data_IF_903741531724
#
_entry.id   IF_903741531724
#
_cell.length_a   1.000
_cell.length_b   1.000
_cell.length_c   1.000
_cell.angle_alpha   90.00
_cell.angle_beta   90.00
_cell.angle_gamma   90.00
#
_symmetry.space_group_name_H-M   'P 1'
#
loop_
_entity.id
_entity.type
_entity.pdbx_description
1 polymer ?
#
# COMPACT_ATOMS: atom_id res chain seq x y z
N UNK A 1 -25.70 -68.95 -6.64
CA UNK A 1 -26.95 -68.10 -7.43
C UNK A 1 -26.28 -66.94 -6.97
N UNK A 2 -25.96 -65.31 -7.64
CA UNK A 2 -25.54 -64.31 -7.62
C UNK A 2 -26.10 -63.54 -7.88
N UNK A 3 -26.40 -62.62 -6.31
CA UNK A 3 -27.34 -61.39 -6.14
C UNK A 3 -27.57 -60.49 -7.27
N UNK A 4 -28.79 -60.50 -6.97
CA UNK A 4 -29.39 -58.87 -8.44
C UNK A 4 -28.72 -57.91 -7.57
N UNK A 5 -27.97 -56.88 -8.39
CA UNK A 5 -27.32 -55.63 -8.03
C UNK A 5 -28.75 -54.50 -8.49
N UNK A 6 -28.42 -54.30 -6.41
CA UNK A 6 -29.78 -53.29 -6.66
C UNK A 6 -29.36 -51.90 -7.45
N UNK A 7 -30.47 -51.33 -8.10
CA UNK A 7 -30.42 -50.65 -9.10
C UNK A 7 -30.68 -49.18 -8.10
N UNK A 8 -29.41 -48.28 -7.79
CA UNK A 8 -29.30 -47.13 -7.16
C UNK A 8 -30.41 -46.51 -7.81
N UNK A 9 -31.21 -45.55 -7.00
CA UNK A 9 -32.45 -44.97 -7.87
C UNK A 9 -31.43 -44.11 -8.27
N UNK A 10 -31.84 -43.86 -9.54
CA UNK A 10 -31.30 -42.86 -10.42
C UNK A 10 -31.83 -41.16 -9.97
N UNK A 11 -31.49 -40.10 -10.42
CA UNK A 11 -31.70 -38.93 -10.23
C UNK A 11 -33.11 -39.02 -10.10
N UNK A 12 -34.03 -38.07 -8.99
CA UNK A 12 -35.50 -37.92 -8.74
C UNK A 12 -36.18 -37.31 -9.87
N UNK A 13 -37.14 -37.71 -10.74
CA UNK A 13 -37.90 -36.74 -11.47
C UNK A 13 -37.68 -35.19 -10.95
N UNK A 14 -37.45 -34.48 -11.94
CA UNK A 14 -36.96 -32.94 -11.61
C UNK A 14 -36.08 -32.50 -10.66
N UNK A 15 -35.26 -33.77 -10.38
CA UNK A 15 -33.83 -33.04 -9.67
C UNK A 15 -32.90 -32.68 -10.92
N UNK A 16 -32.73 -31.55 -11.00
CA UNK A 16 -32.42 -31.31 -12.03
C UNK A 16 -30.51 -31.63 -12.08
N UNK A 17 -30.46 -32.92 -13.05
CA UNK A 17 -28.92 -33.15 -12.88
C UNK A 17 -28.37 -31.91 -13.54
N UNK A 18 -27.09 -32.84 -13.61
CA UNK A 18 -26.36 -31.34 -14.24
C UNK A 18 -26.57 -31.97 -16.24
N UNK A 19 -27.71 -31.25 -16.72
CA UNK A 19 -28.22 -30.81 -18.00
C UNK A 19 -27.00 -29.83 -18.86
N UNK A 20 -27.06 -30.08 -19.67
CA UNK A 20 -25.74 -28.82 -20.47
C UNK A 20 -26.70 -27.33 -20.44
N UNK A 21 -27.52 -27.32 -20.02
CA UNK A 21 -27.94 -25.86 -19.63
C UNK A 21 -28.16 -25.36 -18.31
N UNK A 22 -27.69 -26.38 -17.46
CA UNK A 22 -28.04 -26.60 -15.41
C UNK A 22 -26.83 -25.97 -14.94
N UNK A 23 -27.14 -24.64 -14.56
CA UNK A 23 -26.45 -23.93 -13.65
C UNK A 23 -24.81 -23.65 -13.16
N UNK A 24 -24.22 -23.69 -15.09
CA UNK A 24 -22.82 -23.18 -14.93
C UNK A 24 -23.15 -22.24 -15.71
N UNK A 25 -21.82 -21.05 -15.43
CA UNK A 25 -21.83 -19.84 -15.54
C UNK A 25 -22.17 -19.90 -17.39
N UNK A 26 -23.39 -19.39 -17.81
CA UNK A 26 -23.41 -19.45 -19.28
C UNK A 26 -22.29 -18.40 -19.85
N UNK A 27 -22.16 -18.50 -21.06
CA UNK A 27 -21.32 -17.18 -21.86
C UNK A 27 -21.95 -16.09 -21.78
N UNK A 28 -21.32 -15.40 -21.21
CA UNK A 28 -21.56 -13.69 -20.97
C UNK A 28 -22.71 -13.64 -19.73
N UNK A 29 -22.94 -14.28 -18.97
CA UNK A 29 -23.78 -14.64 -17.57
C UNK A 29 -23.13 -14.00 -16.26
N UNK A 30 -21.97 -13.45 -16.97
CA UNK A 30 -21.21 -12.36 -15.50
C UNK A 30 -21.81 -11.03 -16.01
N UNK A 31 -21.58 -10.52 -14.95
CA UNK A 31 -21.93 -8.99 -14.45
C UNK A 31 -20.79 -7.97 -15.23
N UNK A 32 -20.82 -7.30 -16.16
CA UNK A 32 -19.76 -6.86 -17.67
C UNK A 32 -18.82 -6.04 -15.79
N UNK A 33 -17.85 -6.39 -16.07
CA UNK A 33 -16.75 -5.74 -14.71
C UNK A 33 -17.15 -4.14 -15.01
N UNK A 34 -17.38 -3.90 -13.91
CA UNK A 34 -17.51 -2.14 -13.69
C UNK A 34 -16.65 -1.28 -14.45
N UNK A 35 -16.43 -0.48 -14.92
CA UNK A 35 -15.79 0.31 -15.37
C UNK A 35 -14.84 0.51 -14.35
N UNK A 36 -13.44 1.15 -14.37
CA UNK A 36 -12.55 1.37 -13.55
C UNK A 36 -13.04 2.83 -13.09
N UNK A 37 -12.50 3.45 -11.71
CA UNK A 37 -12.55 4.41 -11.21
C UNK A 37 -11.65 5.08 -11.45
N UNK A 38 -11.50 6.10 -12.45
CA UNK A 38 -10.19 6.66 -12.95
C UNK A 38 -10.39 7.79 -11.23
N UNK A 39 -9.12 7.96 -10.96
CA UNK A 39 -8.73 9.22 -9.43
C UNK A 39 -8.22 9.61 -10.59
N UNK A 40 -8.50 11.11 -10.88
CA UNK A 40 -7.49 12.19 -11.49
C UNK A 40 -6.53 12.64 -10.19
N UNK A 41 -5.84 12.23 -9.89
CA UNK A 41 -5.04 12.81 -8.79
C UNK A 41 -3.33 12.74 -9.16
N UNK A 42 -3.12 12.45 -10.45
CA UNK A 42 -1.79 12.26 -11.19
C UNK A 42 -1.59 13.42 -11.55
N UNK A 43 -2.56 14.50 -11.70
CA UNK A 43 -1.78 16.05 -12.06
C UNK A 43 -1.98 17.09 -10.47
N UNK A 44 -1.83 16.50 -9.59
CA UNK A 44 -1.61 17.05 -8.54
C UNK A 44 -0.21 16.75 -7.66
N UNK A 45 0.29 16.03 -7.80
CA UNK A 45 1.40 14.84 -7.08
C UNK A 45 2.39 14.80 -8.16
N UNK A 46 3.84 15.74 -8.21
CA UNK A 46 4.69 14.92 -8.72
C UNK A 46 5.38 13.86 -8.21
N UNK A 47 5.50 13.82 -7.24
CA UNK A 47 6.01 12.96 -6.41
C UNK A 47 5.44 11.50 -5.96
N UNK A 48 5.47 10.59 -6.14
CA UNK A 48 5.38 9.14 -6.46
C UNK A 48 4.46 8.70 -4.91
N UNK A 49 5.92 9.19 -3.84
CA UNK A 49 5.37 8.99 -2.53
C UNK A 49 4.14 9.99 -1.69
N UNK A 50 3.91 10.69 -2.90
CA UNK A 50 2.57 12.13 -2.11
C UNK A 50 1.62 11.60 -2.90
N UNK A 51 1.55 11.13 -3.89
CA UNK A 51 0.28 10.81 -4.78
C UNK A 51 0.13 9.58 -3.63
N UNK A 52 1.17 8.27 -3.59
CA UNK A 52 0.70 7.39 -2.51
C UNK A 52 -0.25 7.42 -1.48
N UNK A 53 -0.02 8.29 -0.78
CA UNK A 53 -0.07 8.82 0.47
C UNK A 53 -1.64 9.37 0.27
N UNK A 54 -1.91 10.15 -0.58
CA UNK A 54 -3.34 10.86 -1.08
C UNK A 54 -4.17 10.21 -1.75
N UNK A 55 -4.02 8.77 -1.96
CA UNK A 55 -4.78 7.87 -2.33
C UNK A 55 -5.09 6.70 -1.12
N UNK A 56 -4.33 6.74 -0.06
CA UNK A 56 -4.65 5.59 1.00
C UNK A 56 -5.42 6.52 1.71
N UNK A 57 -5.29 7.86 1.73
CA UNK A 57 -5.86 8.88 3.00
C UNK A 57 -7.62 9.05 2.30
N UNK A 58 -7.69 8.56 1.03
CA UNK A 58 -8.81 9.16 0.60
C UNK A 58 -10.05 8.28 0.54
N UNK A 59 -10.93 9.04 1.41
CA UNK A 59 -12.02 7.48 1.93
C UNK A 59 -13.44 7.15 1.02
N UNK A 60 -13.08 7.79 -0.35
CA UNK A 60 -13.88 7.80 -1.70
C UNK A 60 -12.95 6.73 -2.52
N UNK A 61 -12.01 6.32 -2.34
CA UNK A 61 -10.92 5.02 -3.13
C UNK A 61 -11.75 3.93 -2.36
N UNK A 62 -11.56 2.80 -3.50
CA UNK A 62 -11.90 1.59 -3.15
C UNK A 62 -10.75 1.14 -2.20
N UNK A 63 -11.38 0.29 -0.72
CA UNK A 63 -10.28 -0.19 0.04
C UNK A 63 -9.33 -0.94 -0.45
N UNK A 64 -9.60 -1.81 -1.56
CA UNK A 64 -8.28 -2.47 -2.29
C UNK A 64 -7.12 -1.59 -2.38
N UNK A 65 -7.82 -0.81 -3.50
CA UNK A 65 -6.92 0.32 -4.04
C UNK A 65 -5.72 1.23 -2.47
N UNK A 66 -6.27 0.95 -1.48
CA UNK A 66 -5.78 2.25 -0.26
C UNK A 66 -4.75 0.83 0.12
N UNK A 67 -5.22 -0.05 0.09
CA UNK A 67 -3.90 -1.38 0.41
C UNK A 67 -2.78 -1.55 -0.70
N UNK A 68 -3.77 -1.48 -1.52
CA UNK A 68 -2.11 -1.69 -2.80
C UNK A 68 -1.45 -0.54 -2.81
N UNK A 69 -1.67 0.90 -2.27
CA UNK A 69 -0.97 2.08 -2.57
C UNK A 69 -0.24 1.53 -0.85
N UNK A 70 -0.82 1.14 0.03
CA UNK A 70 -0.07 1.19 0.99
C UNK A 70 0.90 0.30 1.13
N UNK A 71 0.62 -0.73 1.01
CA UNK A 71 1.76 -1.84 -0.12
C UNK A 71 2.75 -1.46 -0.74
N UNK A 72 2.91 -0.55 -1.98
CA UNK A 72 3.84 -0.39 -2.77
C UNK A 72 4.68 0.61 -2.00
N UNK A 73 4.06 1.61 -0.82
CA UNK A 73 4.74 2.75 0.22
C UNK A 73 6.18 2.09 1.12
N UNK A 74 5.34 0.81 1.81
CA UNK A 74 5.83 -0.09 2.50
C UNK A 74 7.42 -1.06 1.84
N UNK A 75 6.68 -1.44 0.29
CA UNK A 75 8.21 -1.99 -0.22
C UNK A 75 9.12 -0.99 -0.62
N UNK A 76 8.90 0.30 -0.89
CA UNK A 76 9.39 1.09 -1.61
C UNK A 76 10.93 1.85 -0.23
N UNK A 77 9.74 1.71 0.64
CA UNK A 77 10.67 2.14 2.17
C UNK A 77 11.59 1.33 2.42
N UNK A 78 10.81 -0.30 2.54
CA UNK A 78 12.16 -1.51 2.60
C UNK A 78 13.38 -1.39 1.79
N UNK A 79 13.11 -1.33 0.31
CA UNK A 79 14.18 -1.83 -0.83
C UNK A 79 14.93 -0.07 -0.27
N UNK A 80 14.49 0.94 -0.13
CA UNK A 80 15.39 2.38 0.29
C UNK A 80 16.39 2.09 1.56
N UNK A 81 15.50 1.06 2.40
CA UNK A 81 16.37 0.94 3.53
C UNK A 81 17.34 -0.24 2.90
N UNK A 82 17.38 -0.88 2.19
CA UNK A 82 18.42 -1.99 2.15
C UNK A 82 19.41 -1.48 1.33
N UNK A 83 18.93 -0.45 0.34
CA UNK A 83 20.09 -0.10 -1.01
C UNK A 83 20.84 0.93 -0.24
N UNK A 84 20.29 2.09 0.24
CA UNK A 84 20.72 3.31 0.85
C UNK A 84 20.49 3.80 2.67
N UNK A 85 19.91 3.22 2.82
CA UNK A 85 19.25 3.66 3.82
C UNK A 85 19.94 3.98 5.51
N UNK A 86 21.18 3.33 5.61
CA UNK A 86 22.20 3.98 6.64
C UNK A 86 22.94 5.09 6.31
N UNK A 87 23.25 5.88 5.40
CA UNK A 87 23.36 6.82 4.86
C UNK A 87 22.77 8.09 5.72
N UNK A 88 21.61 8.13 4.53
CA UNK A 88 20.47 8.70 5.17
C UNK A 88 20.09 8.89 6.17
N UNK A 89 19.36 7.84 7.02
CA UNK A 89 19.18 7.30 8.50
C UNK A 89 20.19 8.05 9.52
N UNK A 90 21.33 7.75 8.88
CA UNK A 90 22.69 8.82 10.07
C UNK A 90 22.86 10.31 10.20
N UNK A 91 22.66 10.72 8.65
CA UNK A 91 22.25 12.25 8.53
C UNK A 91 21.38 12.90 8.61
N UNK A 92 20.04 11.77 8.63
CA UNK A 92 18.63 12.67 9.17
C UNK A 92 18.80 12.31 11.03
N UNK A 93 19.71 11.14 11.46
CA UNK A 93 19.64 11.24 12.93
C UNK A 93 20.89 12.58 13.34
N UNK A 94 21.73 12.54 12.45
CA UNK A 94 22.50 13.74 12.95
C UNK A 94 21.83 15.02 12.86
N UNK A 95 21.08 15.32 11.67
CA UNK A 95 20.07 16.70 12.02
C UNK A 95 19.17 16.55 12.67
N UNK A 96 18.89 15.39 13.41
CA UNK A 96 17.92 15.51 14.63
C UNK A 96 18.59 15.76 16.07
N UNK A 97 19.94 15.23 16.07
CA UNK A 97 20.76 15.59 17.38
C UNK A 97 21.27 16.64 17.42
N UNK A 98 21.56 17.28 16.11
CA UNK A 98 21.74 19.13 16.03
C UNK A 98 20.70 19.77 16.73
N UNK A 99 19.83 19.15 16.49
CA UNK A 99 18.46 20.19 17.06
C UNK A 99 18.15 19.84 18.75
N UNK A 100 18.88 18.69 18.98
CA UNK A 100 18.52 18.43 20.59
C UNK A 100 19.41 18.92 21.59
N UNK A 101 19.39 18.30 23.06
CA UNK A 101 19.98 18.37 24.36
C UNK A 101 21.53 18.42 23.73
N UNK A 102 22.29 17.87 22.98
CA UNK A 102 23.39 17.91 22.25
C UNK A 102 23.97 18.95 21.41
N UNK A 103 22.78 20.02 21.14
CA UNK A 103 23.42 21.13 19.97
C UNK A 103 24.46 21.76 20.24
N UNK A 104 25.24 21.90 18.77
CA UNK A 104 26.07 22.78 19.44
C UNK A 104 25.75 24.20 19.97
N UNK A 105 26.76 24.25 21.08
CA UNK A 105 26.22 25.80 21.99
C UNK A 105 26.74 26.96 20.50
N UNK A 106 26.31 28.34 20.39
CA UNK A 106 27.17 29.15 19.98
C UNK A 106 28.13 29.70 20.55
N UNK A 107 29.34 29.94 19.75
CA UNK A 107 30.63 30.39 20.30
C UNK A 107 30.50 31.21 21.50
N UNK A 108 31.75 31.45 22.43
CA UNK A 108 31.25 32.72 23.22
C UNK A 108 32.13 33.87 22.84
N UNK A 109 31.21 35.18 22.61
CA UNK A 109 31.91 36.47 22.16
C UNK A 109 33.70 36.65 22.93
N UNK A 110 34.39 36.61 22.44
CA UNK A 110 35.22 37.06 22.62
C UNK A 110 35.04 38.85 23.00
N UNK A 111 34.64 38.73 24.42
CA UNK A 111 35.08 40.28 24.97
C UNK A 111 36.25 40.65 25.04
N UNK A 112 37.30 41.74 24.76
CA UNK A 112 38.80 42.00 25.27
C UNK A 112 37.78 43.35 26.32
N UNK A 113 38.72 42.24 27.89
CA UNK A 113 38.63 42.80 28.85
C UNK A 113 39.74 43.72 28.73
N UNK A 114 39.30 45.03 28.58
CA UNK A 114 40.57 46.21 29.06
C UNK A 114 40.85 46.91 27.53
N UNK A 115 40.57 47.21 26.16
CA UNK A 115 40.66 47.87 25.71
C UNK A 115 40.87 49.66 25.94
N UNK A 116 42.30 49.88 26.58
CA UNK A 116 42.70 50.96 26.89
C UNK A 116 42.87 51.34 25.90
N UNK A 117 42.05 52.80 25.23
CA UNK A 117 42.23 53.38 24.08
C UNK A 117 43.58 54.91 24.91
N UNK A 118 44.48 54.50 23.66
CA UNK A 118 45.07 55.51 23.39
C UNK A 118 44.94 56.67 23.03
#
# INVERSE_FOLDING_TARGET
MAGTKGRSGGARANSGGARENAGGPRPGAGRKPSAPVVVMLSTQFDEPDGFLKAVMNNDTTDVKLRIDAAKALLSAKVRRAENGGKKEQAKEAAKKADTGKFASSAPPKLVSAGGKTL
#
